data_IF_379482052993
#
_entry.id   IF_379482052993
#
_cell.length_a   1.000
_cell.length_b   1.000
_cell.length_c   1.000
_cell.angle_alpha   90.00
_cell.angle_beta   90.00
_cell.angle_gamma   90.00
#
_symmetry.space_group_name_H-M   'P 1'
#
loop_
_entity.id
_entity.type
_entity.pdbx_description
1 polymer ?
#
# COMPACT_ATOMS: atom_id res chain seq x y z
N UNK A 1 8.72 -0.16 1.83
CA UNK A 1 8.83 -0.69 3.47
C UNK A 1 7.14 -0.97 4.07
N UNK A 2 7.09 -1.53 4.78
CA UNK A 2 5.89 -1.79 5.64
C UNK A 2 5.54 -2.10 7.20
N UNK A 3 5.38 -1.33 8.14
CA UNK A 3 5.06 -1.70 9.35
C UNK A 3 3.44 -2.00 9.28
N UNK A 4 4.00 -3.43 8.88
CA UNK A 4 2.11 -4.05 9.11
C UNK A 4 1.44 -3.93 10.83
N UNK A 5 2.61 -4.54 11.53
CA UNK A 5 2.06 -4.37 13.31
C UNK A 5 1.58 -2.78 13.20
N UNK A 6 2.07 -1.79 12.98
CA UNK A 6 1.56 -0.70 13.35
C UNK A 6 0.72 -0.34 12.33
N UNK A 7 0.25 -0.84 11.00
CA UNK A 7 -0.39 -0.72 10.21
C UNK A 7 -1.99 -1.54 10.94
N UNK A 8 -2.37 -2.39 11.25
CA UNK A 8 -3.09 -3.27 12.32
C UNK A 8 -3.03 -2.55 13.63
N UNK A 9 -2.30 -2.29 14.28
CA UNK A 9 -2.28 -1.50 15.59
C UNK A 9 -3.49 -0.11 15.46
N UNK A 10 -2.81 0.23 14.47
CA UNK A 10 -3.13 2.00 14.54
C UNK A 10 -4.20 2.37 13.37
N UNK A 11 -3.53 2.33 12.00
CA UNK A 11 -4.29 2.60 10.73
C UNK A 11 -5.72 1.92 10.65
N UNK A 12 -5.99 0.10 11.16
CA UNK A 12 -7.08 -0.25 10.68
C UNK A 12 -7.89 0.06 11.68
N UNK A 13 -7.54 0.28 13.07
CA UNK A 13 -8.71 0.24 13.81
C UNK A 13 -9.19 2.20 13.59
N UNK A 14 -8.00 2.70 13.00
CA UNK A 14 -8.30 4.50 12.88
C UNK A 14 -9.40 4.89 11.38
N UNK A 15 -9.14 3.45 10.56
CA UNK A 15 -10.18 3.73 9.35
C UNK A 15 -11.63 2.99 9.48
N UNK A 16 -11.66 1.81 10.69
CA UNK A 16 -12.98 1.35 11.02
C UNK A 16 -13.71 2.81 11.91
N UNK A 17 -13.04 3.61 12.65
CA UNK A 17 -13.32 4.17 13.62
C UNK A 17 -13.49 4.11 14.41
N UNK A 18 -12.98 3.31 15.50
CA UNK A 18 -12.45 2.38 16.34
C UNK A 18 -12.16 3.04 17.28
N UNK A 19 -10.97 4.22 16.36
CA UNK A 19 -10.12 4.80 17.35
C UNK A 19 -9.45 6.15 16.57
N UNK A 20 -8.49 6.85 17.49
CA UNK A 20 -8.16 8.12 16.98
C UNK A 20 -9.27 8.92 16.27
N UNK A 21 -8.57 10.05 15.55
CA UNK A 21 -9.33 11.34 15.08
C UNK A 21 -8.60 11.61 13.87
N UNK A 22 -9.96 11.38 12.35
CA UNK A 22 -9.43 11.13 11.27
C UNK A 22 -9.06 12.65 10.17
N UNK A 23 -10.03 13.89 11.46
CA UNK A 23 -10.01 15.00 11.30
C UNK A 23 -8.97 15.44 10.77
N UNK A 24 -8.27 15.91 11.31
CA UNK A 24 -6.87 16.79 10.68
C UNK A 24 -6.45 16.12 9.36
N UNK A 25 -6.44 14.92 9.35
CA UNK A 25 -5.79 14.05 8.49
C UNK A 25 -6.64 14.35 7.02
N UNK A 26 -7.84 14.14 7.25
CA UNK A 26 -8.78 14.38 5.94
C UNK A 26 -8.54 15.64 5.64
N UNK A 27 -8.66 17.05 6.19
CA UNK A 27 -8.24 18.03 5.96
C UNK A 27 -6.91 18.19 5.75
N UNK A 28 -6.42 17.41 5.82
CA UNK A 28 -5.20 18.03 4.81
C UNK A 28 -4.87 17.36 3.63
N UNK A 29 -5.83 15.98 3.35
CA UNK A 29 -5.91 14.71 2.38
C UNK A 29 -6.57 15.89 1.05
N UNK A 30 -7.96 16.00 1.33
CA UNK A 30 -8.44 17.42 1.08
C UNK A 30 -8.21 17.97 0.27
N UNK A 31 -6.97 18.58 1.11
CA UNK A 31 -6.36 20.19 0.37
C UNK A 31 -5.52 19.55 -0.99
N UNK A 32 -4.83 18.37 -0.73
CA UNK A 32 -3.88 17.75 -1.63
C UNK A 32 -3.69 17.23 -2.80
N UNK A 33 -5.17 15.92 -2.50
CA UNK A 33 -4.84 14.65 -3.44
C UNK A 33 -6.42 15.15 -3.75
N UNK A 34 -7.62 16.02 -3.54
CA UNK A 34 -8.77 15.51 -4.44
C UNK A 34 -8.89 16.61 -5.57
N UNK A 35 -9.03 16.25 -7.06
CA UNK A 35 -9.42 17.34 -8.10
C UNK A 35 -10.34 18.18 -7.79
N UNK A 36 -9.61 19.06 -7.97
CA UNK A 36 -11.09 20.63 -7.50
C UNK A 36 -10.91 21.32 -6.64
N UNK A 37 -9.60 21.32 -5.56
CA UNK A 37 -9.26 21.53 -4.47
C UNK A 37 -10.47 21.98 -3.21
N UNK A 38 -10.02 22.08 -2.00
CA UNK A 38 -11.29 22.75 -1.13
C UNK A 38 -10.96 23.95 -0.92
N UNK A 39 -9.92 24.47 -1.13
CA UNK A 39 -9.79 26.14 -1.23
C UNK A 39 -10.56 27.25 -1.06
N UNK A 40 -12.01 27.10 -1.88
CA UNK A 40 -13.12 27.79 -1.93
C UNK A 40 -13.89 27.32 -1.33
N UNK A 41 -14.26 27.02 -0.54
CA UNK A 41 -15.25 26.27 -0.06
C UNK A 41 -14.96 27.23 1.81
N UNK A 42 -16.76 27.39 2.18
CA UNK A 42 -16.29 28.35 3.57
C UNK A 42 -16.03 27.08 4.76
N UNK A 43 -15.66 27.42 6.03
CA UNK A 43 -15.51 26.99 7.09
C UNK A 43 -16.76 25.17 7.47
N UNK A 44 -17.85 25.69 6.95
CA UNK A 44 -19.08 25.16 7.38
C UNK A 44 -18.81 23.83 6.24
N UNK A 45 -18.79 24.04 5.07
CA UNK A 45 -18.95 23.45 3.46
C UNK A 45 -17.92 22.46 3.48
N UNK A 46 -16.52 22.86 4.35
CA UNK A 46 -15.25 21.90 4.50
C UNK A 46 -15.89 21.23 6.10
N UNK A 47 -15.72 21.34 7.02
CA UNK A 47 -16.64 20.83 7.70
C UNK A 47 -17.33 19.20 7.09
N UNK A 48 -18.63 20.30 6.49
CA UNK A 48 -19.68 18.94 6.03
C UNK A 48 -18.69 17.96 5.27
N UNK A 49 -17.89 18.33 4.84
CA UNK A 49 -17.67 17.79 3.38
C UNK A 49 -16.30 16.68 3.94
N UNK A 50 -15.54 17.05 5.04
CA UNK A 50 -14.69 16.24 5.79
C UNK A 50 -15.26 15.02 7.00
N UNK A 51 -16.56 15.61 7.33
CA UNK A 51 -17.33 14.49 7.94
C UNK A 51 -17.87 13.21 6.86
N UNK A 52 -18.28 13.84 6.02
CA UNK A 52 -18.78 12.85 5.26
C UNK A 52 -17.98 11.82 4.61
N UNK A 53 -16.71 12.41 4.33
CA UNK A 53 -15.81 11.72 3.95
C UNK A 53 -15.07 10.84 4.75
N UNK A 54 -15.16 11.01 6.00
CA UNK A 54 -14.68 10.02 7.09
C UNK A 54 -16.03 9.22 7.65
N UNK A 55 -17.22 9.33 7.13
CA UNK A 55 -18.07 8.63 7.40
C UNK A 55 -18.22 7.74 6.15
N UNK A 56 -17.73 7.95 5.06
CA UNK A 56 -17.54 6.88 3.73
C UNK A 56 -16.44 5.91 4.24
N UNK A 57 -15.59 6.50 4.52
CA UNK A 57 -14.12 5.81 4.79
C UNK A 57 -14.28 4.75 5.46
N UNK A 58 -15.23 5.13 6.90
CA UNK A 58 -15.30 4.06 7.86
C UNK A 58 -16.43 3.36 7.71
N UNK A 59 -17.20 3.43 6.86
CA UNK A 59 -18.66 2.84 5.93
C UNK A 59 -17.63 1.77 5.44
N UNK A 60 -16.77 1.85 4.44
CA UNK A 60 -15.89 0.81 3.38
C UNK A 60 -15.01 -0.05 4.32
N UNK A 61 -14.02 0.81 5.24
CA UNK A 61 -13.44 0.33 5.60
C UNK A 61 -13.99 -1.60 6.86
N UNK A 62 -15.40 -0.94 7.40
CA UNK A 62 -15.81 -1.56 8.11
C UNK A 62 -16.74 -2.76 7.16
N UNK A 63 -16.73 -3.09 5.86
CA UNK A 63 -17.27 -4.01 4.78
C UNK A 63 -15.53 -4.74 4.53
N UNK A 64 -14.23 -4.81 5.05
CA UNK A 64 -13.53 -5.59 4.76
C UNK A 64 -13.37 -6.51 5.82
N UNK A 65 -12.90 -7.59 5.62
CA UNK A 65 -12.29 -8.56 6.88
C UNK A 65 -11.30 -8.05 8.24
N UNK A 66 -10.82 -9.14 8.84
CA UNK A 66 -10.12 -8.82 9.29
C UNK A 66 -8.56 -8.68 8.85
N UNK A 67 -8.15 -9.26 7.96
CA UNK A 67 -6.74 -9.30 6.74
C UNK A 67 -6.72 -7.54 6.20
N UNK A 68 -7.90 -6.64 6.33
CA UNK A 68 -7.89 -5.27 5.75
C UNK A 68 -8.00 -5.94 3.94
N UNK A 69 -8.23 -7.01 3.49
CA UNK A 69 -7.81 -7.11 2.00
C UNK A 69 -8.99 -7.31 1.57
N UNK A 70 -10.14 -8.34 2.50
CA UNK A 70 -10.93 -8.89 1.43
C UNK A 70 -12.63 -8.03 1.88
N UNK A 71 -12.97 -7.52 0.43
CA UNK A 71 -14.71 -7.31 0.81
C UNK A 71 -15.33 -8.67 0.29
N UNK A 72 -16.35 -8.94 0.68
CA UNK A 72 -17.05 -10.05 0.56
C UNK A 72 -18.57 -10.42 -0.33
N UNK A 73 -18.94 -8.74 -0.37
CA UNK A 73 -19.74 -8.37 -1.50
C UNK A 73 -18.80 -8.15 -3.14
N UNK A 74 -17.49 -7.08 -2.99
CA UNK A 74 -16.78 -7.65 -4.66
C UNK A 74 -16.24 -8.77 -4.73
N UNK A 75 -16.08 -9.81 -3.79
CA UNK A 75 -15.61 -11.35 -4.46
C UNK A 75 -16.53 -11.88 -5.27
N UNK A 76 -17.71 -11.44 -4.67
CA UNK A 76 -19.02 -12.22 -5.48
C UNK A 76 -19.09 -11.72 -7.37
N UNK A 77 -17.94 -10.33 -7.48
CA UNK A 77 -17.86 -10.07 -8.73
C UNK A 77 -17.70 -10.84 -9.82
N UNK A 78 -18.12 -11.38 -10.88
CA UNK A 78 -17.65 -12.44 -11.53
C UNK A 78 -16.66 -12.41 -13.14
N UNK A 79 -17.31 -10.80 -13.07
CA UNK A 79 -16.95 -10.20 -14.18
C UNK A 79 -16.65 -8.41 -13.78
N UNK A 80 -15.34 -7.90 -15.04
CA UNK A 80 -15.43 -6.49 -15.36
C UNK A 80 -16.63 -5.91 -15.33
N UNK A 81 -17.38 -6.39 -16.04
CA UNK A 81 -18.75 -5.01 -16.01
C UNK A 81 -19.30 -5.22 -14.25
N UNK A 82 -19.63 -6.32 -13.52
CA UNK A 82 -20.00 -6.31 -12.41
C UNK A 82 -19.32 -5.64 -11.44
N UNK A 83 -17.96 -5.69 -11.26
CA UNK A 83 -17.16 -4.94 -10.51
C UNK A 83 -17.23 -3.21 -10.92
N UNK A 84 -17.32 -2.93 -12.17
CA UNK A 84 -17.38 -1.49 -12.54
C UNK A 84 -18.90 -0.99 -11.36
N UNK A 85 -19.75 -1.92 -11.86
CA UNK A 85 -21.09 -1.42 -11.14
C UNK A 85 -20.95 -1.49 -9.56
N UNK A 86 -20.18 -2.25 -9.48
CA UNK A 86 -20.16 -2.04 -7.64
C UNK A 86 -19.40 -0.72 -7.36
N UNK A 87 -17.99 -0.57 -7.49
CA UNK A 87 -17.39 0.72 -7.92
C UNK A 87 -18.25 1.86 -7.26
N UNK A 88 -19.19 1.60 -8.80
CA UNK A 88 -19.97 2.73 -9.66
C UNK A 88 -20.74 3.43 -8.19
N UNK A 89 -21.14 2.07 -7.63
CA UNK A 89 -21.95 2.08 -6.06
C UNK A 89 -21.78 2.38 -4.93
N UNK A 90 -20.80 2.46 -4.90
CA UNK A 90 -19.97 2.87 -3.79
C UNK A 90 -19.39 3.90 -3.47
N UNK A 91 -20.59 4.97 -2.94
CA UNK A 91 -20.15 6.25 -2.69
C UNK A 91 -18.61 6.03 -1.36
N UNK A 92 -18.21 7.24 -2.04
CA UNK A 92 -17.37 7.85 -1.58
C UNK A 92 -15.51 6.79 -1.38
N UNK A 93 -15.89 5.64 -2.62
CA UNK A 93 -15.01 4.91 -3.11
C UNK A 93 -13.21 5.30 -3.76
N UNK A 94 -13.50 6.66 -4.42
CA UNK A 94 -12.59 7.12 -4.68
C UNK A 94 -11.54 7.86 -3.72
N UNK A 95 -12.59 8.42 -2.53
CA UNK A 95 -11.53 9.27 -1.61
C UNK A 95 -11.50 7.68 -0.77
N UNK A 96 -11.99 7.02 -0.50
CA UNK A 96 -11.46 5.97 0.62
C UNK A 96 -9.83 5.20 -0.18
N UNK A 97 -9.89 5.14 -1.22
CA UNK A 97 -8.62 4.33 -1.91
C UNK A 97 -7.58 5.04 -1.89
N UNK A 98 -7.86 6.59 -1.70
CA UNK A 98 -6.97 7.43 -2.32
C UNK A 98 -6.40 8.35 -0.69
N UNK A 99 -7.22 8.02 0.41
CA UNK A 99 -7.24 8.29 1.61
C UNK A 99 -6.19 7.28 2.35
N UNK A 100 -6.96 5.83 1.82
CA UNK A 100 -5.77 5.06 2.51
C UNK A 100 -4.74 4.61 2.02
N UNK A 101 -4.34 5.26 0.64
CA UNK A 101 -2.74 5.05 -0.08
C UNK A 101 -2.32 6.43 1.20
N UNK A 102 -2.94 7.65 0.96
CA UNK A 102 -2.09 8.69 2.04
C UNK A 102 -1.77 8.30 3.44
N UNK A 103 -3.10 7.74 4.11
CA UNK A 103 -2.95 7.67 5.51
C UNK A 103 -1.70 6.41 6.17
N UNK A 104 -2.07 5.19 5.13
CA UNK A 104 -0.65 4.10 5.20
C UNK A 104 0.53 4.96 5.24
N UNK A 105 1.07 5.32 4.21
CA UNK A 105 2.14 6.04 4.04
C UNK A 105 2.66 7.37 5.05
N UNK A 106 1.47 7.91 5.79
CA UNK A 106 2.18 8.91 6.65
C UNK A 106 2.03 8.08 8.23
N UNK A 107 1.71 7.09 8.12
CA UNK A 107 1.38 6.25 9.37
C UNK A 107 2.42 5.20 9.64
N UNK A 108 2.46 4.31 8.37
CA UNK A 108 3.16 2.92 8.93
C UNK A 108 4.23 2.33 7.49
N UNK A 109 3.96 3.35 6.37
CA UNK A 109 5.07 2.53 5.76
C UNK A 109 6.11 3.92 4.67
N UNK A 110 7.48 3.64 4.23
CA UNK A 110 8.65 4.50 3.59
C UNK A 110 7.85 3.67 2.12
N UNK A 111 8.41 5.15 1.50
CA UNK A 111 8.03 5.47 0.11
C UNK A 111 9.54 4.93 -0.55
N UNK A 112 10.52 5.64 0.44
CA UNK A 112 11.95 5.13 0.14
C UNK A 112 12.70 4.38 0.92
N UNK A 113 13.31 3.60 0.85
CA UNK A 113 13.76 3.10 -0.95
C UNK A 113 12.58 2.73 -1.43
N UNK A 114 12.46 2.66 -2.78
CA UNK A 114 11.54 1.59 -3.38
C UNK A 114 11.76 0.71 -4.82
N UNK A 115 11.53 0.08 -5.63
CA UNK A 115 11.65 -1.17 -6.56
C UNK A 115 10.99 -0.56 -7.44
N UNK A 116 11.28 -0.30 -9.18
CA UNK A 116 10.43 -0.34 -10.00
C UNK A 116 10.06 -1.51 -10.52
N UNK A 117 9.13 -2.11 -10.52
CA UNK A 117 8.83 -3.41 -11.48
C UNK A 117 8.04 -3.71 -12.31
N UNK A 118 7.87 -2.46 -12.87
CA UNK A 118 7.41 -2.75 -14.47
C UNK A 118 5.93 -3.24 -14.57
N UNK A 119 4.92 -3.86 -15.47
CA UNK A 119 4.06 -4.12 -16.05
C UNK A 119 3.76 -5.81 -14.96
N UNK A 120 4.69 -5.93 -14.39
CA UNK A 120 4.74 -7.56 -13.93
C UNK A 120 5.37 -8.32 -13.06
N UNK A 121 4.94 -7.30 -11.97
CA UNK A 121 5.62 -7.64 -10.87
C UNK A 121 7.08 -8.05 -10.27
N UNK A 122 6.73 -8.78 -8.86
CA UNK A 122 8.50 -9.46 -8.14
C UNK A 122 8.45 -10.68 -9.44
N UNK A 123 7.74 -11.73 -9.48
CA UNK A 123 7.37 -13.23 -10.45
C UNK A 123 8.37 -13.03 -11.42
N UNK A 124 8.37 -12.12 -12.37
CA UNK A 124 9.05 -12.40 -13.47
C UNK A 124 10.39 -12.11 -13.39
N UNK A 125 11.29 -11.68 -12.33
CA UNK A 125 12.76 -11.21 -11.97
C UNK A 125 12.94 -12.70 -11.12
N UNK A 126 12.68 -13.79 -11.38
CA UNK A 126 13.22 -15.39 -10.62
C UNK A 126 12.43 -16.36 -11.63
N UNK A 127 13.05 -17.14 -11.09
CA UNK A 127 12.59 -18.59 -11.67
C UNK A 127 11.60 -19.28 -10.48
N UNK A 128 10.56 -19.33 -10.65
CA UNK A 128 9.88 -19.34 -9.56
C UNK A 128 9.54 -21.11 -9.78
N UNK A 129 9.05 -22.10 -8.60
CA UNK A 129 8.79 -23.14 -9.03
C UNK A 129 6.85 -23.48 -8.27
N UNK A 130 5.65 -23.19 -8.70
CA UNK A 130 4.92 -23.30 -7.89
C UNK A 130 4.55 -24.04 -6.75
N UNK A 131 5.68 -25.13 -6.85
CA UNK A 131 5.55 -25.89 -5.47
C UNK A 131 6.09 -25.63 -4.23
N UNK A 132 7.05 -24.03 -4.49
CA UNK A 132 7.60 -24.16 -3.27
C UNK A 132 7.17 -22.35 -2.57
N UNK A 133 7.12 -22.14 -1.77
CA UNK A 133 6.67 -21.46 -0.55
C UNK A 133 7.12 -19.78 -1.06
N UNK A 134 8.23 -19.70 -1.87
CA UNK A 134 8.35 -18.93 -2.10
C UNK A 134 7.67 -18.44 -3.14
N UNK A 135 7.24 -19.34 -4.41
CA UNK A 135 6.39 -19.07 -5.14
C UNK A 135 5.36 -18.34 -4.88
N UNK A 136 4.52 -19.39 -3.55
CA UNK A 136 2.96 -18.58 -3.15
C UNK A 136 3.12 -17.19 -2.19
N UNK A 137 4.06 -16.85 -1.79
CA UNK A 137 4.46 -15.74 -1.46
C UNK A 137 4.33 -14.83 -2.12
N UNK A 138 5.49 -14.67 -3.36
CA UNK A 138 5.29 -13.61 -4.33
C UNK A 138 4.24 -13.66 -5.20
N UNK A 139 3.37 -15.01 -5.82
CA UNK A 139 2.16 -14.80 -6.32
C UNK A 139 1.06 -14.10 -5.42
N UNK A 140 1.13 -14.40 -4.32
CA UNK A 140 0.20 -13.61 -3.26
C UNK A 140 0.73 -11.92 -3.47
N UNK A 141 1.53 -11.48 -3.35
CA UNK A 141 2.23 -10.54 -3.55
C UNK A 141 1.82 -9.80 -4.88
N UNK A 142 2.11 -10.63 -5.68
CA UNK A 142 1.77 -9.90 -7.18
C UNK A 142 0.02 -9.93 -7.74
N UNK A 143 -0.50 -10.93 -6.67
CA UNK A 143 -1.72 -11.05 -7.16
C UNK A 143 -2.58 -9.06 -6.49
N UNK A 144 -3.03 -8.47 -7.87
CA UNK A 144 -3.70 -6.89 -7.71
C UNK A 144 -5.00 -7.42 -6.94
N UNK A 145 -5.15 -6.80 -5.72
CA UNK A 145 -6.61 -6.27 -5.12
C UNK A 145 -6.67 -5.19 -5.63
N UNK A 146 -8.45 -5.40 -6.59
CA UNK A 146 -8.74 -4.46 -7.35
C UNK A 146 -9.76 -3.16 -6.60
N UNK A 147 -9.60 -3.63 -5.18
CA UNK A 147 -10.95 -3.09 -4.27
C UNK A 147 -10.10 -1.91 -3.63
N UNK A 148 -8.74 -2.32 -3.20
CA UNK A 148 -8.46 -1.24 -2.60
C UNK A 148 -7.13 0.06 -3.89
N UNK A 149 -7.36 -0.49 -4.87
CA UNK A 149 -7.43 0.84 -5.93
C UNK A 149 -7.93 0.98 -7.02
N UNK A 150 -8.10 2.30 -7.32
CA UNK A 150 -8.87 3.40 -7.46
C UNK A 150 -8.84 3.30 -8.86
N UNK A 151 -9.51 3.10 -10.10
CA UNK A 151 -8.62 2.33 -11.23
C UNK A 151 -7.23 2.25 -11.84
N UNK A 152 -7.34 1.05 -11.21
CA UNK A 152 -5.82 0.00 -10.68
C UNK A 152 -4.84 0.81 -10.16
N UNK A 153 -5.34 2.37 -9.61
CA UNK A 153 -4.14 3.20 -9.39
C UNK A 153 -3.97 3.61 -7.80
N UNK A 154 -2.87 2.63 -7.02
CA UNK A 154 -2.77 3.07 -5.38
C UNK A 154 -2.00 1.80 -5.17
N UNK A 155 -2.28 1.26 -3.74
CA UNK A 155 -1.69 0.04 -2.82
C UNK A 155 -2.96 -0.92 -3.58
N UNK A 156 -1.90 -1.91 -4.24
CA UNK A 156 -2.42 -2.92 -4.95
C UNK A 156 -2.47 -4.44 -4.30
N UNK A 157 -1.51 -4.28 -3.04
CA UNK A 157 -1.29 -5.37 -2.03
C UNK A 157 -0.25 -5.17 -1.02
N UNK A 158 0.09 -5.90 -0.22
CA UNK A 158 0.94 -5.87 0.90
C UNK A 158 1.04 -7.51 1.06
N UNK A 159 2.53 -7.52 1.63
CA UNK A 159 3.77 -8.99 2.48
C UNK A 159 3.50 -8.21 4.16
N UNK A 160 3.00 -8.75 4.82
CA UNK A 160 3.61 -8.80 6.78
C UNK A 160 5.27 -8.80 6.48
N UNK A 161 5.56 -8.36 7.60
CA UNK A 161 6.83 -9.03 8.30
C UNK A 161 6.90 -10.27 8.54
N UNK A 162 5.67 -11.06 8.87
CA UNK A 162 6.30 -12.74 8.45
C UNK A 162 6.72 -13.38 7.60
N UNK A 163 5.85 -12.91 6.57
CA UNK A 163 5.53 -13.84 5.17
C UNK A 163 7.44 -12.89 4.41
N UNK A 164 7.41 -11.61 4.80
CA UNK A 164 8.83 -11.25 4.59
C UNK A 164 9.73 -12.85 5.27
N UNK A 165 9.72 -12.57 6.70
CA UNK A 165 10.64 -13.50 7.03
C UNK A 165 10.54 -15.35 6.69
N UNK A 166 9.54 -15.93 6.41
CA UNK A 166 9.55 -16.76 5.79
C UNK A 166 9.89 -16.40 3.82
N UNK A 167 9.78 -15.82 3.16
CA UNK A 167 10.60 -15.55 2.02
C UNK A 167 12.08 -15.29 2.23
N UNK A 168 12.67 -14.58 2.96
CA UNK A 168 14.21 -14.30 3.44
C UNK A 168 14.71 -16.13 3.99
N UNK A 169 13.90 -16.86 4.36
CA UNK A 169 14.77 -18.07 5.04
C UNK A 169 14.70 -19.48 3.86
N UNK A 170 13.79 -18.76 2.74
CA UNK A 170 14.00 -19.47 1.65
C UNK A 170 14.47 -18.59 0.72
N UNK A 171 15.34 -17.35 0.70
CA UNK A 171 15.76 -16.91 -0.87
C UNK A 171 16.87 -17.45 -1.41
N UNK A 172 17.38 -18.65 -1.22
CA UNK A 172 18.55 -19.50 -1.82
C UNK A 172 17.69 -20.08 -3.15
N UNK A 173 16.34 -19.96 -2.91
CA UNK A 173 15.25 -20.74 -4.06
C UNK A 173 14.86 -19.96 -4.63
N UNK A 174 15.16 -18.20 -4.54
CA UNK A 174 14.85 -16.87 -5.41
C UNK A 174 15.88 -16.98 -6.82
N UNK A 175 16.22 -17.61 -7.61
CA UNK A 175 16.95 -17.68 -8.83
C UNK A 175 16.61 -16.62 -9.76
N UNK A 176 17.75 -15.81 -10.37
CA UNK A 176 17.67 -15.00 -11.43
C UNK A 176 18.81 -14.77 -12.20
N UNK A 177 19.03 -14.63 -12.96
CA UNK A 177 19.56 -14.70 -14.20
C UNK A 177 20.44 -12.97 -14.23
N UNK A 178 20.91 -12.93 -12.68
CA UNK A 178 21.40 -11.76 -12.15
C UNK A 178 21.01 -10.09 -12.75
N UNK A 179 19.72 -10.29 -13.45
CA UNK A 179 19.22 -8.61 -13.66
C UNK A 179 18.92 -7.90 -12.34
N UNK A 180 19.19 -6.59 -12.41
CA UNK A 180 19.18 -5.79 -11.29
C UNK A 180 17.62 -5.71 -10.29
N UNK A 181 16.85 -5.73 -11.22
CA UNK A 181 15.74 -5.73 -10.09
C UNK A 181 15.83 -6.90 -9.56
N UNK A 182 15.73 -8.27 -9.66
CA UNK A 182 16.08 -9.26 -8.56
C UNK A 182 17.14 -8.86 -7.48
N UNK A 183 18.22 -8.36 -7.89
CA UNK A 183 19.28 -7.83 -6.69
C UNK A 183 18.74 -6.93 -6.05
N UNK A 184 18.22 -5.87 -6.49
CA UNK A 184 17.53 -4.90 -5.87
C UNK A 184 16.37 -5.32 -4.54
N UNK A 185 15.58 -6.07 -5.31
CA UNK A 185 14.60 -6.82 -4.66
C UNK A 185 15.24 -7.79 -3.81
N UNK A 186 15.96 -8.61 -3.51
CA UNK A 186 16.83 -9.64 -2.85
C UNK A 186 17.02 -8.29 -2.03
N UNK A 187 18.08 -7.31 -2.09
CA UNK A 187 18.84 -6.34 -1.15
C UNK A 187 17.84 -5.64 0.18
N UNK A 188 16.59 -5.01 -0.71
CA UNK A 188 15.02 -4.82 -0.18
C UNK A 188 14.89 -5.98 1.28
N UNK A 189 14.58 -7.25 0.52
CA UNK A 189 14.26 -7.99 2.04
C UNK A 189 15.16 -8.56 2.59
N UNK A 190 16.67 -8.41 2.42
CA UNK A 190 17.47 -8.54 3.96
C UNK A 190 17.02 -7.66 4.63
N UNK A 191 17.03 -5.89 4.48
CA UNK A 191 16.52 -5.16 5.11
C UNK A 191 15.64 -5.33 5.69
N UNK A 192 14.66 -5.52 4.99
CA UNK A 192 13.29 -5.94 5.59
C UNK A 192 13.20 -6.84 6.39
N UNK A 193 13.78 -7.71 6.73
CA UNK A 193 13.99 -9.33 7.56
C UNK A 193 14.43 -8.59 8.55
N UNK A 194 15.48 -8.01 8.55
CA UNK A 194 16.65 -7.09 9.87
C UNK A 194 16.30 -6.31 10.40
N UNK A 195 14.80 -5.74 9.96
CA UNK A 195 13.57 -4.62 10.54
C UNK A 195 12.90 -5.10 10.66
N UNK A 196 12.47 -6.07 10.58
CA UNK A 196 10.92 -6.83 11.01
C UNK A 196 9.81 -5.81 10.33
N UNK A 197 9.98 -5.98 9.03
CA UNK A 197 9.01 -5.07 8.14
C UNK A 197 8.70 -6.03 7.27
N UNK A 198 7.16 -5.65 6.58
CA UNK A 198 6.60 -6.03 5.71
C UNK A 198 6.83 -5.48 4.21
N UNK A 199 6.63 -5.26 2.96
CA UNK A 199 6.50 -4.74 1.89
C UNK A 199 4.95 -4.16 1.24
N UNK A 200 5.01 -3.09 0.72
CA UNK A 200 3.73 -2.68 0.40
C UNK A 200 3.74 -2.69 -1.22
N UNK A 201 3.00 -2.77 -1.88
CA UNK A 201 3.03 -2.76 -3.52
C UNK A 201 2.38 -1.71 -3.91
N UNK A 202 2.27 -0.91 -5.27
CA UNK A 202 1.44 -0.24 -5.49
C UNK A 202 2.19 0.28 -7.03
N UNK A 203 0.66 0.75 -8.17
CA UNK A 203 1.00 1.00 -9.25
C UNK A 203 0.23 2.98 -9.38
N UNK A 204 0.84 3.26 -10.06
CA UNK A 204 0.97 4.58 -10.76
C UNK A 204 0.32 5.67 -9.57
N UNK A 205 0.86 5.45 -8.29
CA UNK A 205 1.08 6.09 -6.59
C UNK A 205 1.42 7.24 -6.90
N UNK A 206 0.91 8.17 -5.74
CA UNK A 206 0.95 9.62 -6.19
C UNK A 206 2.27 10.52 -5.59
N UNK A 207 3.49 9.57 -6.13
CA UNK A 207 4.75 9.86 -5.54
C UNK A 207 4.82 11.24 -5.14
N UNK A 208 4.72 12.39 -5.81
CA UNK A 208 4.93 13.77 -5.52
C UNK A 208 4.71 14.06 -4.01
N UNK A 209 3.65 13.31 -3.87
CA UNK A 209 2.84 13.46 -2.39
C UNK A 209 3.27 12.70 -1.71
N UNK A 210 3.37 11.92 -1.58
CA UNK A 210 3.95 10.44 -0.94
C UNK A 210 5.61 10.76 -0.31
N UNK A 211 6.12 11.73 -1.23
CA UNK A 211 7.60 12.07 -1.03
C UNK A 211 7.50 13.09 -0.11
N UNK A 212 6.25 14.29 -0.07
CA UNK A 212 6.50 15.59 0.49
C UNK A 212 6.01 14.92 2.20
N UNK A 213 5.41 13.50 2.20
CA UNK A 213 5.20 13.17 3.76
C UNK A 213 5.79 13.29 4.85
N UNK A 214 5.72 13.86 5.92
CA UNK A 214 6.86 13.57 7.21
C UNK A 214 7.36 12.47 7.40
N UNK A 215 8.46 12.40 6.73
CA UNK A 215 9.29 11.28 6.95
C UNK A 215 9.02 10.48 8.03
N UNK A 216 8.04 9.84 8.52
CA UNK A 216 8.16 8.63 9.63
C UNK A 216 8.99 7.59 9.28
N UNK A 217 10.03 7.62 8.92
CA UNK A 217 10.96 6.45 8.33
C UNK A 217 10.71 5.00 9.63
N UNK A 218 10.23 4.21 8.84
CA UNK A 218 10.02 3.06 9.81
C UNK A 218 11.94 2.49 9.87
N UNK A 219 12.93 2.64 8.71
CA UNK A 219 14.02 2.45 8.45
C UNK A 219 15.24 3.93 8.61
N UNK A 220 15.74 3.50 9.76
CA UNK A 220 16.57 5.40 9.50
C UNK A 220 17.50 5.26 8.44
N UNK A 221 17.74 6.27 7.46
CA UNK A 221 18.89 6.33 6.58
C UNK A 221 20.51 5.69 6.66
N UNK A 222 20.77 5.60 8.10
CA UNK A 222 22.04 4.86 8.54
C UNK A 222 22.24 3.78 8.05
N UNK A 223 21.20 2.86 8.19
CA UNK A 223 20.81 1.63 8.21
C UNK A 223 20.91 1.18 7.21
N UNK A 224 21.62 1.88 5.92
CA UNK A 224 20.88 1.60 4.38
C UNK A 224 22.72 1.69 4.37
N UNK A 225 23.05 0.50 4.28
CA UNK A 225 24.76 0.68 3.85
C UNK A 225 25.01 1.22 2.30
N UNK A 226 24.76 2.63 2.00
CA UNK A 226 24.03 3.26 0.25
C UNK A 226 25.02 2.69 -0.37
N UNK A 227 26.14 1.74 -0.08
CA UNK A 227 27.24 1.91 -1.27
C UNK A 227 27.30 0.94 -2.64
N UNK A 228 25.82 -0.35 -2.39
CA UNK A 228 25.75 -1.04 -3.27
C UNK A 228 24.20 -1.32 -3.58
N UNK A 229 23.74 -0.38 -3.62
CA UNK A 229 21.97 -0.80 -3.43
C UNK A 229 21.32 -0.48 -5.65
N UNK A 230 22.44 -0.94 -6.33
CA UNK A 230 21.97 -0.43 -7.86
C UNK A 230 20.42 -1.36 -7.82
N UNK A 231 19.75 -0.60 -8.47
CA UNK A 231 17.95 -0.75 -8.63
C UNK A 231 17.07 -0.01 -8.07
N UNK A 232 17.71 0.73 -6.44
CA UNK A 232 16.33 0.63 -6.08
C UNK A 232 16.71 2.13 -6.24
N UNK A 233 15.38 3.06 -6.26
CA UNK A 233 14.81 4.22 -6.30
C UNK A 233 15.31 4.84 -4.93
N UNK A 234 15.94 6.03 -4.52
CA UNK A 234 16.40 6.85 -3.12
C UNK A 234 15.51 7.92 -3.53
N UNK A 235 15.30 9.09 -2.60
CA UNK A 235 14.67 10.24 -2.53
C UNK A 235 15.80 11.52 -3.20
N UNK A 236 15.06 11.99 -4.36
CA UNK A 236 15.94 13.05 -5.24
C UNK A 236 15.92 14.18 -3.82
#
# INVERSE_FOLDING_TARGET
MFDDRKFYKEVVPALKGETGDLTADCQEFLKSHVIGSTLHLSKQELEKLVNQTIENIVSISNSLDETFKINSEYQKAEDTNTEIAFFNNLEGYYEFSKFFEYHTFKTCADFFPHLGLGKSGVSRNFELSEKTLSYSIIEDLDDWNNFLCFDRMGITNWMSHEDVQYLYLNKENLKHDENEPAKAFLTLLEIAHANQLGFIMGVDMREEILQSLPGNKTVKPETWTLQNLSGLIWGI
#
